data_IF_031883803921
#
_entry.id   IF_031883803921
#
_cell.length_a   1.000
_cell.length_b   1.000
_cell.length_c   1.000
_cell.angle_alpha   90.00
_cell.angle_beta   90.00
_cell.angle_gamma   90.00
#
_symmetry.space_group_name_H-M   'P 1'
#
loop_
_entity.id
_entity.type
_entity.pdbx_description
1 polymer ?
#
# COMPACT_ATOMS: atom_id res chain seq x y z
N UNK A 1 -36.71 24.99 14.74
CA UNK A 1 -35.31 24.65 14.67
C UNK A 1 -34.71 23.60 15.28
N UNK A 2 -34.69 22.48 15.31
CA UNK A 2 -33.72 21.63 15.90
C UNK A 2 -33.39 20.09 15.32
N UNK A 3 -34.16 19.90 13.97
CA UNK A 3 -33.62 18.72 13.29
C UNK A 3 -32.50 18.83 12.02
N UNK A 4 -31.96 20.13 12.22
CA UNK A 4 -30.73 19.97 11.11
C UNK A 4 -29.48 20.08 11.51
N UNK A 5 -28.69 19.51 12.91
CA UNK A 5 -27.96 19.69 13.66
C UNK A 5 -27.75 18.03 13.49
N UNK A 6 -28.67 17.58 13.86
CA UNK A 6 -27.88 16.18 13.87
C UNK A 6 -27.98 15.71 12.46
N UNK A 7 -28.24 15.90 11.29
CA UNK A 7 -27.72 15.67 10.38
C UNK A 7 -26.55 15.39 9.92
N UNK A 8 -25.95 16.37 10.22
CA UNK A 8 -24.30 17.48 10.05
C UNK A 8 -23.53 16.50 10.81
N UNK A 9 -24.02 16.33 11.59
CA UNK A 9 -22.90 15.14 12.52
C UNK A 9 -22.83 13.52 11.87
N UNK A 10 -24.39 13.17 11.06
CA UNK A 10 -24.33 11.79 10.64
C UNK A 10 -22.98 12.37 9.45
N UNK A 11 -23.43 13.21 8.49
CA UNK A 11 -22.95 13.51 7.47
C UNK A 11 -21.48 13.45 7.63
N UNK A 12 -20.75 14.14 8.63
CA UNK A 12 -19.64 14.26 8.82
C UNK A 12 -18.88 12.36 9.43
N UNK A 13 -19.78 11.96 9.55
CA UNK A 13 -19.36 10.12 10.42
C UNK A 13 -19.87 9.86 9.01
N UNK A 14 -20.25 9.67 7.95
CA UNK A 14 -20.65 8.62 6.62
C UNK A 14 -19.66 9.46 5.81
N UNK A 15 -18.99 10.19 5.91
CA UNK A 15 -17.82 10.82 4.81
C UNK A 15 -16.91 10.12 5.99
N UNK A 16 -16.64 8.74 5.30
CA UNK A 16 -15.03 7.93 5.73
C UNK A 16 -14.29 8.15 4.54
N UNK A 17 -13.92 9.97 4.86
CA UNK A 17 -12.55 10.28 4.37
C UNK A 17 -11.52 10.00 5.27
N UNK A 18 -10.47 9.30 4.95
CA UNK A 18 -9.20 9.19 5.39
C UNK A 18 -8.84 10.63 6.04
N UNK A 19 -8.45 10.65 7.61
CA UNK A 19 -8.13 11.85 8.01
C UNK A 19 -6.83 12.11 7.68
N UNK A 20 -6.04 13.18 8.06
CA UNK A 20 -4.45 13.86 7.92
C UNK A 20 -3.48 12.88 8.49
N UNK A 21 -3.72 12.50 9.64
CA UNK A 21 -3.03 11.23 10.38
C UNK A 21 -3.11 9.49 9.17
N UNK A 22 -4.60 9.75 9.11
CA UNK A 22 -4.22 8.30 8.18
C UNK A 22 -3.56 8.49 6.99
N UNK A 23 -3.54 9.61 6.53
CA UNK A 23 -2.71 9.41 5.05
C UNK A 23 -1.40 9.79 5.52
N UNK A 24 -0.99 10.54 6.61
CA UNK A 24 0.85 10.50 7.06
C UNK A 24 0.74 8.94 7.22
N UNK A 25 0.11 8.14 8.17
CA UNK A 25 0.37 6.68 8.39
C UNK A 25 0.40 5.69 7.01
N UNK A 26 -0.22 6.28 5.91
CA UNK A 26 0.23 5.67 4.92
C UNK A 26 1.09 5.85 4.10
N UNK A 27 1.45 7.28 3.92
CA UNK A 27 2.55 7.75 3.38
C UNK A 27 3.83 7.50 4.11
N UNK A 28 4.03 7.03 5.78
CA UNK A 28 5.06 6.12 6.09
C UNK A 28 5.05 5.19 6.24
N UNK A 29 3.75 3.95 5.96
CA UNK A 29 3.75 2.76 5.60
C UNK A 29 4.36 2.44 4.13
N UNK A 30 3.69 3.31 2.80
CA UNK A 30 4.40 3.50 1.62
C UNK A 30 5.90 3.49 1.38
N UNK A 31 6.54 4.58 2.24
CA UNK A 31 7.91 4.75 2.52
C UNK A 31 8.46 3.31 2.69
N UNK A 32 8.13 3.42 4.02
CA UNK A 32 8.93 1.47 4.68
C UNK A 32 8.82 0.49 3.90
N UNK A 33 8.05 0.23 2.95
CA UNK A 33 7.88 -0.71 2.35
C UNK A 33 8.48 -0.66 0.42
N UNK A 34 8.79 0.70 0.30
CA UNK A 34 9.62 1.00 -0.94
C UNK A 34 10.67 1.07 -0.34
N UNK A 35 11.06 1.35 0.84
CA UNK A 35 12.25 1.17 1.42
C UNK A 35 13.41 -0.04 0.70
N UNK A 36 12.53 -1.08 1.07
CA UNK A 36 13.00 -2.93 1.27
C UNK A 36 12.84 -3.21 -0.16
N UNK A 37 12.14 -2.87 -1.27
CA UNK A 37 12.40 -3.12 -3.05
C UNK A 37 13.78 -3.45 -3.33
N UNK A 38 14.44 -2.62 -3.44
CA UNK A 38 15.65 -2.67 -3.70
C UNK A 38 16.44 -4.29 -3.28
N UNK A 39 16.64 -3.89 -1.76
CA UNK A 39 17.08 -5.47 -0.90
C UNK A 39 16.52 -6.47 -1.41
N UNK A 40 14.81 -6.35 -1.48
CA UNK A 40 13.96 -7.85 -1.66
C UNK A 40 15.01 -8.54 -2.84
N UNK A 41 14.57 -7.29 -4.27
CA UNK A 41 14.49 -7.45 -5.36
C UNK A 41 16.09 -7.89 -5.91
N UNK A 42 17.29 -7.43 -5.21
CA UNK A 42 18.66 -7.84 -5.19
C UNK A 42 18.60 -9.81 -4.36
N UNK A 43 17.80 -9.45 -3.40
CA UNK A 43 18.17 -10.93 -2.88
C UNK A 43 17.55 -12.09 -3.49
N UNK A 44 16.33 -11.50 -4.20
CA UNK A 44 15.79 -12.70 -5.10
C UNK A 44 16.11 -12.55 -6.33
N UNK A 45 17.02 -12.28 -6.71
CA UNK A 45 18.37 -12.37 -7.86
C UNK A 45 17.73 -11.93 -9.48
N UNK A 46 17.21 -10.43 -8.87
CA UNK A 46 16.38 -9.88 -10.09
C UNK A 46 17.03 -9.15 -10.72
N UNK A 47 17.81 -9.37 -11.60
CA UNK A 47 18.53 -8.56 -12.80
C UNK A 47 17.76 -7.89 -14.23
N UNK A 48 16.96 -8.25 -14.60
CA UNK A 48 16.19 -7.77 -15.55
C UNK A 48 15.01 -6.72 -15.27
N UNK A 49 14.39 -7.11 -16.12
CA UNK A 49 13.37 -5.44 -15.67
C UNK A 49 11.78 -6.31 -15.20
N UNK A 50 11.73 -5.22 -14.10
CA UNK A 50 10.34 -5.83 -13.30
C UNK A 50 9.86 -4.31 -13.21
N UNK A 51 8.59 -4.30 -12.47
CA UNK A 51 7.26 -3.88 -12.12
C UNK A 51 6.95 -3.65 -10.91
N UNK A 52 6.97 -2.73 -10.29
CA UNK A 52 5.95 -2.95 -8.74
C UNK A 52 4.43 -2.07 -8.68
N UNK A 53 3.60 -3.44 -8.64
CA UNK A 53 2.46 -2.80 -8.68
C UNK A 53 2.23 -2.36 -6.68
N UNK A 54 1.17 -1.15 -6.69
CA UNK A 54 1.02 -1.11 -5.27
C UNK A 54 -0.48 -1.26 -5.24
N UNK A 55 -0.96 -1.67 -3.74
CA UNK A 55 -2.03 -1.93 -3.84
C UNK A 55 -2.69 -1.38 -2.48
N UNK A 56 -3.43 -0.58 -1.86
CA UNK A 56 -3.71 -0.04 -0.66
C UNK A 56 -5.24 -0.50 -0.51
N UNK A 57 -4.80 -1.54 0.52
CA UNK A 57 -6.52 -2.68 1.06
C UNK A 57 -6.78 -2.07 2.28
N UNK A 58 -8.33 -1.54 2.17
CA UNK A 58 -8.81 -1.05 3.21
C UNK A 58 -9.31 0.23 3.62
N UNK A 59 -9.48 1.06 4.42
CA UNK A 59 -9.95 2.11 4.61
C UNK A 59 -9.46 2.75 6.21
N UNK A 60 -8.81 3.96 6.06
CA UNK A 60 -8.79 5.17 7.71
C UNK A 60 -7.72 4.14 8.60
N UNK A 61 -7.27 3.69 9.62
CA UNK A 61 -6.93 3.34 10.19
C UNK A 61 -5.81 1.95 9.89
N UNK A 62 -7.33 1.37 9.24
CA UNK A 62 -6.75 0.11 9.17
C UNK A 62 -6.63 -0.52 7.24
N UNK A 63 -5.92 0.45 6.99
CA UNK A 63 -5.43 0.85 5.59
C UNK A 63 -4.03 0.27 5.42
N UNK A 64 -3.42 -0.59 4.57
CA UNK A 64 -2.58 -1.40 4.09
C UNK A 64 -1.80 -1.18 3.06
N UNK A 65 -0.76 -1.46 2.76
CA UNK A 65 0.21 -0.89 1.64
C UNK A 65 0.60 -2.47 1.14
N UNK A 66 0.15 -3.24 -0.06
CA UNK A 66 0.66 -4.09 -0.52
C UNK A 66 1.69 -3.90 -1.49
N UNK A 67 2.75 -4.14 -1.97
CA UNK A 67 3.87 -4.10 -3.05
C UNK A 67 4.03 -5.17 -3.95
N UNK A 68 3.01 -5.47 -5.07
CA UNK A 68 3.61 -7.36 -5.86
C UNK A 68 4.88 -6.17 -7.20
N UNK A 69 5.88 -7.56 -7.21
CA UNK A 69 6.65 -7.65 -8.33
C UNK A 69 5.84 -8.11 -9.25
N UNK A 70 5.73 -7.65 -10.20
CA UNK A 70 5.36 -8.27 -11.77
C UNK A 70 6.74 -8.43 -12.37
N UNK A 71 6.79 -10.44 -12.73
CA UNK A 71 7.86 -10.06 -13.58
C UNK A 71 7.74 -9.59 -14.91
N UNK A 72 8.57 -8.77 -15.40
CA UNK A 72 9.01 -8.63 -17.19
C UNK A 72 9.81 -9.85 -17.38
N UNK A 73 10.45 -8.83 -18.66
CA UNK A 73 11.78 -10.06 -19.87
C UNK A 73 12.26 -10.54 -18.78
N UNK A 74 12.38 -11.60 -18.80
CA UNK A 74 14.12 -12.36 -18.26
C UNK A 74 13.95 -12.39 -16.55
N UNK A 75 12.81 -11.82 -16.00
CA UNK A 75 12.24 -12.24 -14.55
C UNK A 75 11.66 -13.28 -14.43
N UNK A 76 11.70 -14.39 -13.64
CA UNK A 76 11.00 -15.57 -13.45
C UNK A 76 9.58 -15.29 -12.10
N UNK A 77 8.87 -16.16 -12.67
CA UNK A 77 7.29 -15.79 -11.70
C UNK A 77 8.17 -16.16 -10.22
N UNK A 78 9.17 -17.18 -10.42
CA UNK A 78 9.43 -17.03 -8.79
C UNK A 78 10.08 -16.26 -7.85
N UNK A 79 10.68 -15.65 -8.80
CA UNK A 79 11.93 -14.43 -7.93
C UNK A 79 10.87 -13.12 -8.01
N UNK A 80 9.83 -12.92 -8.78
CA UNK A 80 8.91 -11.65 -8.23
C UNK A 80 8.06 -12.77 -8.01
N UNK A 81 7.59 -13.82 -6.95
CA UNK A 81 6.93 -14.12 -5.81
C UNK A 81 7.83 -14.53 -4.85
N UNK A 82 9.37 -14.56 -4.95
CA UNK A 82 10.01 -14.22 -3.93
C UNK A 82 10.41 -12.89 -3.03
N UNK A 83 10.60 -12.22 -4.12
CA UNK A 83 10.37 -10.28 -4.04
C UNK A 83 9.30 -9.73 -3.63
N UNK A 84 8.18 -10.19 -3.89
CA UNK A 84 7.13 -9.53 -3.01
C UNK A 84 6.91 -10.26 -2.01
N UNK A 85 7.09 -11.59 -1.35
CA UNK A 85 7.08 -12.10 -0.06
C UNK A 85 8.15 -11.19 0.93
N UNK A 86 9.04 -11.13 0.40
CA UNK A 86 10.19 -10.42 1.12
C UNK A 86 9.95 -8.86 1.42
N UNK A 87 9.21 -8.43 0.30
CA UNK A 87 8.71 -7.06 0.32
C UNK A 87 7.92 -6.38 1.97
N UNK A 88 6.43 -7.76 1.90
CA UNK A 88 5.46 -7.34 2.52
C UNK A 88 5.69 -8.15 3.79
N UNK A 89 6.45 -8.85 4.07
CA UNK A 89 7.22 -9.62 5.08
C UNK A 89 7.20 -8.03 6.53
#
# INVERSE_FOLDING_TARGET
MRRTIAALAVLSGLAGCMTAADNDRLAAELAATDARIPGCVEAAGIAGQYRVRTEFLGHGAGAVVLRTVQSGPNVTQAQAAQATSCINA
#
